data_IF_601073807405
#
_entry.id   IF_601073807405
#
_cell.length_a   1.000
_cell.length_b   1.000
_cell.length_c   1.000
_cell.angle_alpha   90.00
_cell.angle_beta   90.00
_cell.angle_gamma   90.00
#
_symmetry.space_group_name_H-M   'P 1'
#
loop_
_entity.id
_entity.type
_entity.pdbx_description
1 polymer ?
#
# COMPACT_ATOMS: atom_id res chain seq x y z
N UNK A 1 -22.96 -15.65 20.68
CA UNK A 1 -22.16 -15.90 21.66
C UNK A 1 -20.37 -15.85 21.02
N UNK A 2 -20.72 -14.21 21.52
CA UNK A 2 -19.53 -13.52 21.65
C UNK A 2 -17.90 -13.29 21.34
N UNK A 3 -18.18 -13.29 19.67
CA UNK A 3 -16.96 -12.31 19.00
C UNK A 3 -16.43 -10.24 20.05
N UNK A 4 -15.79 -11.01 21.04
CA UNK A 4 -15.23 -9.58 21.65
C UNK A 4 -15.32 -8.34 21.00
N UNK A 5 -16.22 -7.52 20.65
CA UNK A 5 -15.28 -6.10 20.51
C UNK A 5 -15.00 -5.14 21.30
N UNK A 6 -13.32 -5.50 21.09
CA UNK A 6 -12.66 -4.64 22.60
C UNK A 6 -12.23 -3.24 21.82
N UNK A 7 -13.18 -2.20 21.66
CA UNK A 7 -13.22 -0.75 21.81
C UNK A 7 -11.93 -0.27 22.45
N UNK A 8 -11.38 0.24 22.03
CA UNK A 8 -10.64 1.38 22.72
C UNK A 8 -11.25 2.35 23.55
N UNK A 9 -10.56 2.89 24.78
CA UNK A 9 -11.28 3.87 25.87
C UNK A 9 -12.11 4.51 24.86
N UNK A 10 -12.12 5.41 23.58
CA UNK A 10 -12.46 6.77 23.31
C UNK A 10 -13.81 6.08 21.77
N UNK A 11 -13.84 4.70 21.72
CA UNK A 11 -14.78 3.92 21.59
C UNK A 11 -14.45 4.39 19.61
N UNK A 12 -13.38 4.69 19.27
CA UNK A 12 -12.91 4.73 18.07
C UNK A 12 -12.36 3.56 17.20
N UNK A 13 -12.52 3.17 16.04
CA UNK A 13 -11.74 2.21 15.58
C UNK A 13 -9.99 2.26 15.47
N UNK A 14 -9.52 1.48 16.14
CA UNK A 14 -8.15 1.12 16.08
C UNK A 14 -7.67 0.94 14.42
N UNK A 15 -6.69 2.06 14.23
CA UNK A 15 -6.01 1.79 12.75
C UNK A 15 -5.74 1.01 12.29
N UNK A 16 -5.48 0.04 12.74
CA UNK A 16 -5.38 -1.72 12.23
C UNK A 16 -6.34 -2.64 11.66
N UNK A 17 -8.10 -2.39 12.00
CA UNK A 17 -8.67 -2.76 11.45
C UNK A 17 -9.18 -3.01 9.68
N UNK A 18 -8.56 -4.36 9.78
CA UNK A 18 -8.65 -4.46 8.27
C UNK A 18 -10.09 -5.76 8.14
N UNK A 19 -11.22 -5.32 7.94
CA UNK A 19 -12.30 -6.39 8.07
C UNK A 19 -11.82 -7.45 7.26
N UNK A 20 -12.35 -8.75 7.57
CA UNK A 20 -11.90 -9.85 7.42
C UNK A 20 -13.06 -9.61 5.74
N UNK A 21 -13.68 -8.96 5.28
CA UNK A 21 -14.88 -8.79 3.69
C UNK A 21 -13.51 -8.00 3.01
N UNK A 22 -12.67 -7.01 3.31
CA UNK A 22 -11.67 -6.75 2.73
C UNK A 22 -10.09 -7.48 1.84
N UNK A 23 -10.00 -8.96 2.67
CA UNK A 23 -8.78 -10.09 2.58
C UNK A 23 -9.27 -10.69 1.42
N UNK A 24 -10.78 -10.71 1.02
CA UNK A 24 -11.20 -11.51 -0.15
C UNK A 24 -10.75 -10.85 -1.25
N UNK A 25 -11.68 -9.41 -1.02
CA UNK A 25 -11.48 -8.66 -2.31
C UNK A 25 -9.72 -8.46 -2.63
N UNK A 26 -9.18 -8.19 -2.05
CA UNK A 26 -8.13 -7.33 -2.45
C UNK A 26 -6.69 -8.81 -2.76
N UNK A 27 -7.33 -10.09 -2.81
CA UNK A 27 -6.36 -11.47 -3.09
C UNK A 27 -7.15 -11.39 -4.92
N UNK A 28 -8.25 -11.92 -5.05
CA UNK A 28 -8.82 -11.14 -6.15
C UNK A 28 -8.64 -10.39 -7.02
N UNK A 29 -8.51 -8.91 -6.66
CA UNK A 29 -7.53 -7.91 -6.67
C UNK A 29 -6.10 -8.34 -7.13
N UNK A 30 -5.19 -8.42 -6.24
CA UNK A 30 -4.21 -9.23 -6.51
C UNK A 30 -3.62 -9.53 -7.76
N UNK A 31 -4.58 -10.54 -7.92
CA UNK A 31 -4.49 -11.56 -9.00
C UNK A 31 -4.94 -11.13 -10.38
N UNK A 32 -6.09 -10.45 -10.66
CA UNK A 32 -6.29 -9.82 -12.08
C UNK A 32 -5.65 -8.58 -12.14
N UNK A 33 -5.05 -7.83 -11.43
CA UNK A 33 -3.79 -7.06 -11.47
C UNK A 33 -2.47 -7.77 -12.06
N UNK A 34 -2.43 -8.77 -11.32
CA UNK A 34 -1.18 -9.33 -11.65
C UNK A 34 -1.35 -9.75 -13.36
N UNK A 35 -2.76 -10.79 -13.85
CA UNK A 35 -2.84 -11.44 -14.68
C UNK A 35 -2.55 -10.03 -16.18
N UNK A 36 -3.20 -8.74 -15.95
CA UNK A 36 -2.73 -7.20 -16.47
C UNK A 36 -1.39 -7.59 -16.64
N UNK A 37 -0.56 -7.15 -15.70
CA UNK A 37 0.99 -6.72 -15.90
C UNK A 37 1.45 -7.78 -16.46
N UNK A 38 1.17 -9.20 -16.39
CA UNK A 38 1.67 -10.32 -17.32
C UNK A 38 1.58 -10.26 -19.07
N UNK A 39 0.18 -10.08 -19.19
CA UNK A 39 -0.52 -9.98 -20.07
C UNK A 39 -0.32 -8.51 -21.37
N UNK A 40 0.11 -7.59 -20.51
CA UNK A 40 0.18 -6.12 -20.78
C UNK A 40 1.21 -5.52 -20.55
N UNK A 41 2.56 -5.75 -20.10
CA UNK A 41 3.49 -5.15 -19.96
C UNK A 41 3.82 -4.22 -20.25
N UNK A 42 3.19 -3.19 -21.44
CA UNK A 42 3.51 -1.68 -21.72
C UNK A 42 2.05 -1.21 -22.26
N UNK A 43 1.10 -1.47 -21.11
CA UNK A 43 0.32 -0.60 -20.85
C UNK A 43 0.76 0.75 -20.51
N UNK A 44 -0.16 1.68 -20.31
CA UNK A 44 0.22 3.24 -20.11
C UNK A 44 -0.32 3.01 -19.11
N UNK A 45 -1.25 2.35 -18.08
CA UNK A 45 -1.34 2.32 -16.69
C UNK A 45 -0.64 1.48 -15.85
N UNK A 46 0.66 0.98 -16.38
CA UNK A 46 1.13 -0.43 -15.82
C UNK A 46 1.61 0.58 -14.23
N UNK A 47 2.26 1.46 -14.66
CA UNK A 47 2.86 2.10 -13.26
C UNK A 47 1.52 2.28 -11.90
N UNK A 48 0.23 2.43 -12.39
CA UNK A 48 -1.02 2.62 -11.50
C UNK A 48 -1.39 1.28 -11.21
N UNK A 49 -1.19 0.04 -11.96
CA UNK A 49 -1.47 -1.12 -11.93
C UNK A 49 -0.55 -1.58 -10.66
N UNK A 50 0.96 -1.61 -10.62
CA UNK A 50 2.05 -2.05 -9.97
C UNK A 50 1.50 -1.00 -8.70
N UNK A 51 1.17 0.29 -8.45
CA UNK A 51 1.00 0.58 -7.18
C UNK A 51 -0.43 0.39 -6.59
N UNK A 52 -1.21 -0.22 -7.24
CA UNK A 52 -2.36 -1.02 -6.74
C UNK A 52 -2.04 -2.01 -6.15
N UNK A 53 -1.25 -3.45 -6.81
CA UNK A 53 -0.70 -4.43 -6.33
C UNK A 53 -0.30 -3.74 -4.93
N UNK A 54 0.87 -3.52 -4.93
CA UNK A 54 1.18 -2.65 -3.61
C UNK A 54 0.59 -2.48 -2.58
N UNK A 55 -0.70 -1.77 -2.82
CA UNK A 55 -1.86 -1.38 -1.55
C UNK A 55 -2.71 -2.85 -1.55
N UNK A 56 -2.85 -3.64 -2.28
CA UNK A 56 -3.46 -4.81 -1.99
C UNK A 56 -2.64 -6.32 -1.01
N UNK A 57 -1.03 -5.97 -1.74
CA UNK A 57 -0.40 -7.01 -0.96
C UNK A 57 -0.21 -6.04 0.62
N UNK A 58 0.03 -5.11 0.85
CA UNK A 58 -0.35 -4.40 2.39
C UNK A 58 -1.29 -4.53 3.20
N UNK A 59 -2.77 -4.64 1.86
CA UNK A 59 -3.78 -5.04 3.37
C UNK A 59 -3.79 -6.52 3.41
N UNK A 60 -2.85 -7.40 2.46
CA UNK A 60 -2.63 -8.78 2.49
C UNK A 60 -2.38 -8.92 3.50
N UNK A 61 -1.44 -7.89 3.96
CA UNK A 61 0.29 -8.17 5.70
C UNK A 61 1.26 -8.92 4.25
N UNK A 62 1.13 -8.81 3.39
CA UNK A 62 2.16 -9.12 2.57
C UNK A 62 3.41 -7.96 2.04
N UNK A 63 3.89 -7.29 3.23
CA UNK A 63 4.58 -5.71 3.38
C UNK A 63 6.15 -6.41 2.56
N UNK A 64 6.40 -7.25 2.29
CA UNK A 64 7.78 -7.61 1.12
C UNK A 64 7.16 -7.74 -0.08
N UNK A 65 5.69 -8.13 -0.65
CA UNK A 65 5.35 -7.81 -1.97
C UNK A 65 4.69 -6.48 -2.19
N UNK A 66 3.99 -5.42 -1.50
CA UNK A 66 3.81 -4.35 -0.91
C UNK A 66 4.70 -3.57 -1.55
N UNK A 67 6.09 -3.58 -0.93
CA UNK A 67 7.26 -2.67 -1.00
C UNK A 67 8.12 -2.83 -2.63
N UNK A 68 7.65 -4.51 -2.74
CA UNK A 68 8.48 -4.56 -3.47
C UNK A 68 7.77 -3.85 -5.07
N UNK A 69 6.20 -3.60 -5.06
CA UNK A 69 5.37 -3.30 -6.35
C UNK A 69 5.36 -1.72 -5.98
N UNK A 70 5.32 -0.96 -4.81
CA UNK A 70 5.61 0.30 -4.69
C UNK A 70 6.80 0.97 -5.25
N UNK A 71 8.07 0.33 -4.98
CA UNK A 71 9.34 0.95 -5.69
C UNK A 71 8.97 0.70 -7.02
N UNK A 72 8.74 -0.45 -7.82
CA UNK A 72 9.06 -0.77 -8.97
C UNK A 72 7.53 0.39 -9.72
N UNK A 73 6.76 1.22 -9.00
CA UNK A 73 5.44 2.02 -9.48
C UNK A 73 6.56 3.62 -9.01
N UNK A 74 7.21 3.83 -8.13
CA UNK A 74 8.13 4.60 -7.90
C UNK A 74 9.41 4.78 -9.07
N UNK A 75 9.78 4.06 -9.63
CA UNK A 75 10.72 3.91 -10.77
C UNK A 75 10.59 4.47 -11.87
N UNK A 76 9.14 4.38 -11.98
CA UNK A 76 9.03 5.66 -13.47
C UNK A 76 8.34 6.58 -13.52
N UNK A 77 9.03 7.34 -14.04
CA UNK A 77 8.94 8.42 -14.21
C UNK A 77 7.47 8.92 -13.85
N UNK A 78 6.09 8.32 -14.51
CA UNK A 78 4.76 8.90 -15.37
C UNK A 78 3.86 8.91 -14.04
N UNK A 79 3.33 9.90 -14.01
CA UNK A 79 2.83 10.29 -13.19
C UNK A 79 1.05 9.38 -13.19
N UNK A 80 0.55 8.98 -12.47
CA UNK A 80 -0.92 8.51 -11.77
C UNK A 80 -1.92 9.53 -11.49
N UNK A 81 -2.97 9.42 -12.24
CA UNK A 81 -4.16 10.25 -11.72
C UNK A 81 -4.64 9.69 -10.49
N UNK A 82 -4.28 8.52 -9.85
CA UNK A 82 -4.97 7.64 -8.95
C UNK A 82 -4.27 7.80 -7.08
N UNK A 83 -2.71 7.91 -7.10
CA UNK A 83 -1.53 7.36 -6.76
C UNK A 83 -0.69 8.55 -7.31
N UNK A 84 -0.44 9.83 -6.41
CA UNK A 84 0.59 10.37 -6.20
C UNK A 84 1.96 9.62 -6.13
N UNK A 85 2.93 10.10 -6.32
CA UNK A 85 4.32 9.88 -6.16
C UNK A 85 4.54 9.86 -4.32
N UNK A 86 4.41 11.04 -3.47
CA UNK A 86 3.90 11.30 -2.11
C UNK A 86 3.11 10.07 -1.87
N UNK A 87 1.40 9.37 -2.44
CA UNK A 87 0.75 8.84 -1.79
C UNK A 87 1.60 7.47 -1.72
N UNK A 88 2.14 6.81 -2.73
CA UNK A 88 3.37 5.65 -2.46
C UNK A 88 4.40 5.56 -2.11
N UNK A 89 5.26 6.77 -1.45
CA UNK A 89 6.08 7.09 -0.68
C UNK A 89 5.62 7.17 0.75
N UNK A 90 4.42 7.40 1.16
CA UNK A 90 3.80 7.18 2.48
C UNK A 90 3.26 6.07 2.68
N UNK A 91 2.99 4.84 1.62
CA UNK A 91 2.53 3.82 1.63
C UNK A 91 3.93 2.78 1.99
N UNK A 92 4.88 2.88 1.41
CA UNK A 92 6.33 2.43 1.41
C UNK A 92 6.35 2.66 2.74
N UNK A 93 6.22 3.78 3.51
CA UNK A 93 6.90 4.43 4.60
C UNK A 93 5.83 3.07 5.92
N UNK A 94 4.21 3.60 5.62
CA UNK A 94 3.72 2.61 6.39
C UNK A 94 3.75 0.56 5.87
N UNK A 95 3.89 0.65 5.14
CA UNK A 95 4.63 -0.68 5.34
C UNK A 95 5.76 -1.72 5.86
N UNK A 96 6.80 -0.41 5.37
CA UNK A 96 8.36 -0.47 6.62
C UNK A 96 7.82 -0.50 7.45
N UNK A 97 6.46 0.41 8.31
CA UNK A 97 6.52 0.48 10.01
C UNK A 97 5.91 -1.12 10.26
N UNK A 98 4.88 -1.65 9.53
CA UNK A 98 3.99 -2.40 9.53
C UNK A 98 4.96 -4.00 9.37
N UNK A 99 5.88 -3.99 8.33
CA UNK A 99 6.58 -5.15 8.39
C UNK A 99 8.05 -4.73 9.65
N UNK A 100 8.04 -3.85 10.61
CA UNK A 100 9.19 -3.97 11.93
C UNK A 100 10.43 -3.19 11.66
N UNK A 101 10.17 -2.85 10.23
CA UNK A 101 11.46 -1.70 9.48
C UNK A 101 11.16 -0.21 9.91
N UNK A 102 11.24 0.25 11.22
CA UNK A 102 10.97 1.53 11.80
C UNK A 102 12.04 2.32 11.26
N UNK A 103 13.45 2.09 10.75
CA UNK A 103 14.25 2.72 10.56
C UNK A 103 14.25 3.57 8.66
N UNK A 104 13.62 2.48 7.83
CA UNK A 104 12.97 2.65 6.67
C UNK A 104 11.92 3.63 6.56
N UNK A 105 11.24 3.63 7.45
CA UNK A 105 10.07 3.95 7.77
C UNK A 105 10.22 5.15 7.85
N UNK A 106 11.02 6.03 9.20
CA UNK A 106 11.34 7.34 9.50
C UNK A 106 12.07 8.23 8.36
N UNK A 107 12.69 7.37 7.53
CA UNK A 107 13.77 8.02 6.46
C UNK A 107 12.42 8.45 5.04
N UNK A 108 11.55 7.42 5.20
CA UNK A 108 10.39 7.92 4.20
C UNK A 108 9.31 8.80 4.38
N UNK A 109 8.87 8.64 5.94
CA UNK A 109 8.30 9.87 6.23
C UNK A 109 8.78 11.50 6.16
N UNK A 110 10.37 10.91 6.50
CA UNK A 110 11.43 12.65 6.56
C UNK A 110 11.51 12.87 5.00
N UNK A 111 11.72 12.26 4.25
CA UNK A 111 11.21 12.61 2.76
C UNK A 111 10.12 13.17 2.23
N UNK A 112 8.85 12.38 2.83
CA UNK A 112 7.70 13.14 2.54
C UNK A 112 7.21 15.02 3.09
N UNK A 113 7.40 14.76 4.02
CA UNK A 113 7.69 16.44 5.35
C UNK A 113 8.58 17.43 4.07
N UNK A 114 10.14 16.83 4.18
CA UNK A 114 10.90 17.74 3.45
C UNK A 114 10.43 18.59 2.18
N UNK A 115 9.40 17.28 1.11
CA UNK A 115 8.97 17.57 -0.05
C UNK A 115 7.92 18.75 0.61
N UNK A 116 6.93 18.79 1.45
CA UNK A 116 5.41 19.37 1.74
C UNK A 116 5.99 20.39 2.07
N UNK A 117 6.68 20.33 2.92
CA UNK A 117 7.30 22.07 3.21
C UNK A 117 7.83 23.04 2.23
N UNK A 118 8.38 22.80 0.71
CA UNK A 118 9.00 23.43 0.04
C UNK A 118 7.41 24.08 -0.72
#
# INVERSE_FOLDING_TARGET
MDGLSRHDELGKPHPLYIPLKAVGSDVNAADSFSRLLYSFPNLGVIVEVKARLGVCYQNLGDYNRALKFYNQALSDSTETPFLSKTHIRFNIALSSENAGDLSKAEEEYKKIIAEVNL
#
